data_IF_253474963299
#
_entry.id   IF_253474963299
#
_cell.length_a   1.000
_cell.length_b   1.000
_cell.length_c   1.000
_cell.angle_alpha   90.00
_cell.angle_beta   90.00
_cell.angle_gamma   90.00
#
_symmetry.space_group_name_H-M   'P 1'
#
loop_
_entity.id
_entity.type
_entity.pdbx_description
1 polymer ?
#
# COMPACT_ATOMS: atom_id res chain seq x y z
N UNK A 1 -12.14 15.26 -7.02
CA UNK A 1 -13.03 16.68 -6.32
C UNK A 1 -14.38 15.52 -5.81
N UNK A 2 -14.69 14.28 -6.92
CA UNK A 2 -15.63 13.25 -6.35
C UNK A 2 -15.82 12.62 -5.45
N UNK A 3 -14.13 12.03 -4.88
CA UNK A 3 -13.64 11.33 -3.95
C UNK A 3 -13.70 11.81 -2.31
N UNK A 4 -13.43 13.50 -2.39
CA UNK A 4 -13.68 14.02 -1.41
C UNK A 4 -14.65 14.51 -0.74
N UNK A 5 -15.62 15.03 -1.54
CA UNK A 5 -16.81 15.12 -1.53
C UNK A 5 -17.40 14.48 -0.70
N UNK A 6 -17.44 12.92 -1.25
CA UNK A 6 -18.05 11.43 -0.73
C UNK A 6 -17.55 11.13 0.09
N UNK A 7 -16.43 11.51 0.84
CA UNK A 7 -15.47 10.90 1.82
C UNK A 7 -16.37 12.20 2.85
N UNK A 8 -15.89 13.41 2.98
CA UNK A 8 -16.39 14.44 3.61
C UNK A 8 -17.87 14.24 4.10
N UNK A 9 -18.92 13.68 3.02
CA UNK A 9 -20.48 12.90 3.21
C UNK A 9 -20.09 12.16 4.12
N UNK A 10 -19.54 11.06 3.66
CA UNK A 10 -19.53 9.90 5.06
C UNK A 10 -19.04 10.05 6.02
N UNK A 11 -18.03 11.29 6.14
CA UNK A 11 -17.61 11.55 7.84
C UNK A 11 -18.95 12.24 8.57
N UNK A 12 -19.40 13.19 7.78
CA UNK A 12 -20.66 14.11 8.21
C UNK A 12 -21.85 13.12 8.86
N UNK A 13 -22.26 11.92 7.67
CA UNK A 13 -22.69 11.11 8.04
C UNK A 13 -22.99 10.52 9.64
N UNK A 14 -21.26 10.03 9.63
CA UNK A 14 -20.92 8.94 10.60
C UNK A 14 -20.70 9.71 12.24
N UNK A 15 -20.47 11.03 11.86
CA UNK A 15 -20.50 12.05 12.92
C UNK A 15 -22.00 12.33 13.73
N UNK A 16 -23.10 12.54 12.71
CA UNK A 16 -24.61 12.43 13.20
C UNK A 16 -24.79 11.47 13.39
N UNK A 17 -24.37 9.85 13.32
CA UNK A 17 -24.95 8.62 13.83
C UNK A 17 -24.36 8.66 15.09
N UNK A 18 -23.16 9.21 15.50
CA UNK A 18 -22.66 9.63 16.76
C UNK A 18 -21.12 8.42 16.93
N UNK A 19 -21.14 7.77 15.47
CA UNK A 19 -19.77 6.71 15.20
C UNK A 19 -18.16 7.37 15.04
N UNK A 20 -18.53 8.41 14.83
CA UNK A 20 -17.07 9.72 14.89
C UNK A 20 -17.54 11.06 15.94
N UNK A 21 -16.70 10.84 16.63
CA UNK A 21 -16.54 12.31 17.46
C UNK A 21 -15.81 13.40 16.72
N UNK A 22 -15.83 14.20 16.33
CA UNK A 22 -15.45 15.44 15.64
C UNK A 22 -14.26 15.60 15.86
N UNK A 23 -13.40 16.01 15.13
CA UNK A 23 -11.84 16.32 15.18
C UNK A 23 -11.25 17.26 14.26
N UNK A 24 -10.38 18.10 14.52
CA UNK A 24 -10.07 19.18 13.77
C UNK A 24 -8.13 19.06 13.61
N UNK A 25 -7.93 18.94 12.55
CA UNK A 25 -6.44 18.46 12.43
C UNK A 25 -5.61 19.93 12.16
N UNK A 26 -6.26 21.09 11.96
CA UNK A 26 -6.13 22.40 12.35
C UNK A 26 -5.13 22.79 13.60
N UNK A 27 -5.60 21.81 14.60
CA UNK A 27 -5.26 22.14 16.49
C UNK A 27 -3.84 21.36 16.04
N UNK A 28 -2.95 21.12 15.78
CA UNK A 28 -2.02 20.87 15.50
C UNK A 28 -0.88 20.89 13.94
N UNK A 29 -1.46 22.51 13.84
CA UNK A 29 -0.83 23.09 12.39
C UNK A 29 -0.92 22.21 11.28
N UNK A 30 -1.87 21.08 11.24
CA UNK A 30 -2.14 20.55 9.70
C UNK A 30 -3.45 21.14 9.02
N UNK A 31 -2.82 21.96 7.61
CA UNK A 31 -3.68 21.76 6.76
C UNK A 31 -4.22 21.43 5.54
N UNK A 32 -5.75 20.99 5.84
CA UNK A 32 -6.24 19.77 4.45
C UNK A 32 -5.86 20.60 3.24
N UNK A 33 -5.10 19.94 2.46
CA UNK A 33 -4.57 20.08 0.94
C UNK A 33 -5.90 20.15 0.38
N UNK A 34 -6.53 20.72 -0.34
CA UNK A 34 -7.41 20.70 -1.29
C UNK A 34 -6.82 20.86 -3.10
N UNK A 35 -6.16 19.91 -3.22
CA UNK A 35 -5.44 20.14 -4.35
C UNK A 35 -5.69 18.58 -5.25
N UNK A 36 -5.48 18.33 -5.98
CA UNK A 36 -5.69 16.98 -7.34
C UNK A 36 -4.99 16.25 -6.89
N UNK A 37 -5.28 15.27 -6.10
CA UNK A 37 -4.73 14.11 -5.95
C UNK A 37 -4.11 13.26 -7.14
N UNK A 38 -4.39 13.20 -7.85
CA UNK A 38 -3.71 13.16 -9.28
C UNK A 38 -2.96 13.54 -9.78
N UNK A 39 -2.72 15.25 -9.84
CA UNK A 39 -1.96 16.08 -10.22
C UNK A 39 -0.60 15.46 -9.13
N UNK A 40 -0.90 15.66 -7.48
CA UNK A 40 0.07 15.74 -6.69
C UNK A 40 0.77 14.34 -7.02
N UNK A 41 0.27 13.35 -7.17
CA UNK A 41 0.90 11.91 -7.34
C UNK A 41 1.91 11.90 -8.73
N UNK A 42 1.67 12.76 -9.91
CA UNK A 42 2.59 12.53 -10.70
C UNK A 42 3.53 13.26 -10.58
N UNK A 43 3.13 14.79 -9.27
CA UNK A 43 4.30 15.74 -9.23
C UNK A 43 5.45 15.35 -8.50
N UNK A 44 4.89 14.05 -7.48
CA UNK A 44 6.04 13.47 -6.78
C UNK A 44 6.62 12.19 -7.84
N UNK A 45 5.94 11.36 -8.69
CA UNK A 45 6.17 10.48 -9.43
C UNK A 45 7.71 11.29 -10.27
N UNK A 46 7.58 12.84 -10.89
CA UNK A 46 8.22 13.28 -11.58
C UNK A 46 9.89 13.77 -10.77
N UNK A 47 9.12 14.12 -9.39
CA UNK A 47 10.29 14.35 -8.74
C UNK A 47 11.22 13.32 -8.24
N UNK A 48 10.70 12.26 -7.60
CA UNK A 48 11.46 11.26 -6.53
C UNK A 48 12.07 10.58 -8.26
N UNK A 49 11.26 10.36 -9.11
CA UNK A 49 11.46 9.04 -10.27
C UNK A 49 12.00 7.91 -9.73
N UNK A 50 11.24 7.13 -9.33
CA UNK A 50 10.86 5.86 -8.60
C UNK A 50 11.71 4.52 -9.78
N UNK A 51 12.42 3.65 -9.54
CA UNK A 51 12.67 2.31 -10.52
C UNK A 51 11.08 1.32 -10.46
N UNK A 52 10.86 1.45 -9.34
CA UNK A 52 9.80 0.52 -8.84
C UNK A 52 9.19 1.04 -8.21
N UNK A 53 7.35 0.69 -8.04
CA UNK A 53 6.41 1.31 -7.24
C UNK A 53 6.10 0.00 -6.66
N UNK A 54 5.81 -0.04 -4.98
CA UNK A 54 5.46 -0.51 -4.12
C UNK A 54 3.53 0.09 -3.75
N UNK A 55 2.96 -0.92 -3.86
CA UNK A 55 1.33 -0.44 -3.69
C UNK A 55 0.66 -1.46 -2.65
N UNK A 56 0.81 -1.47 -1.62
CA UNK A 56 -0.24 -1.99 -0.34
C UNK A 56 -1.69 -1.74 -0.63
N UNK A 57 -2.50 -2.54 -0.71
CA UNK A 57 -3.59 -2.62 -1.74
C UNK A 57 -4.99 -3.54 -0.78
N UNK A 58 -6.05 -2.77 -0.77
CA UNK A 58 -6.80 -3.55 -0.18
C UNK A 58 -8.56 -3.10 -1.41
N UNK A 59 -9.50 -4.29 -0.90
CA UNK A 59 -10.35 -4.18 -2.15
C UNK A 59 -10.69 -2.92 -2.56
N UNK A 60 -11.18 -2.53 -1.33
CA UNK A 60 -11.61 -1.06 -1.60
C UNK A 60 -10.80 0.17 -2.31
N UNK A 61 -9.46 -0.50 -1.89
CA UNK A 61 -8.55 1.01 -2.47
C UNK A 61 -8.14 0.59 -4.22
N UNK A 62 -8.90 -0.73 -4.62
CA UNK A 62 -8.11 -1.05 -5.41
C UNK A 62 -8.68 -0.34 -6.71
N UNK A 63 -10.49 0.13 -6.97
CA UNK A 63 -10.73 0.95 -8.07
C UNK A 63 -9.50 1.91 -8.04
N UNK A 64 -8.90 3.31 -6.87
CA UNK A 64 -8.85 4.06 -7.41
C UNK A 64 -6.98 4.01 -7.23
N UNK A 65 -6.39 3.01 -6.76
CA UNK A 65 -5.01 2.41 -7.42
C UNK A 65 -4.75 2.46 -8.83
N UNK A 66 -5.92 1.90 -8.84
CA UNK A 66 -5.98 1.70 -10.67
C UNK A 66 -5.59 2.90 -11.68
N UNK A 67 -6.73 3.86 -10.83
CA UNK A 67 -6.63 5.15 -11.85
C UNK A 67 -5.41 6.02 -11.51
N UNK A 68 -4.51 5.69 -10.11
CA UNK A 68 -3.40 6.35 -10.09
C UNK A 68 -2.51 5.72 -11.06
N UNK A 69 -2.61 4.27 -11.16
CA UNK A 69 -1.58 3.94 -12.27
C UNK A 69 -1.56 4.05 -13.97
N UNK A 70 -2.63 4.33 -13.96
CA UNK A 70 -3.32 4.78 -15.35
C UNK A 70 -2.81 6.32 -15.82
N UNK A 71 -2.64 6.87 -14.82
CA UNK A 71 -1.91 8.50 -14.68
C UNK A 71 -0.12 8.52 -15.36
N UNK A 72 0.46 7.33 -14.73
CA UNK A 72 1.62 7.04 -15.10
C UNK A 72 2.00 6.54 -16.31
N UNK A 73 1.20 5.79 -17.09
CA UNK A 73 1.12 4.16 -17.36
C UNK A 73 2.36 4.04 -18.74
N UNK A 74 2.70 5.81 -19.41
CA UNK A 74 3.58 6.11 -20.36
C UNK A 74 5.03 5.80 -19.66
N UNK A 75 5.32 5.91 -18.12
CA UNK A 75 6.70 5.91 -17.57
C UNK A 75 7.11 4.69 -17.66
N UNK A 76 6.15 3.61 -17.74
CA UNK A 76 6.45 2.48 -17.74
C UNK A 76 7.27 1.67 -16.50
N UNK A 77 6.97 2.47 -15.16
CA UNK A 77 7.79 1.91 -13.88
C UNK A 77 7.06 0.80 -13.44
N UNK A 78 7.66 -0.44 -13.41
CA UNK A 78 7.18 -1.63 -12.74
C UNK A 78 6.61 -1.22 -11.60
N UNK A 79 5.66 -2.06 -11.73
CA UNK A 79 4.77 -1.58 -10.09
C UNK A 79 4.42 -3.71 -9.23
N UNK A 80 4.94 -3.55 -8.32
CA UNK A 80 4.36 -4.84 -7.12
C UNK A 80 3.26 -4.49 -5.79
N UNK A 81 1.77 -5.01 -6.30
CA UNK A 81 1.15 -5.05 -5.68
C UNK A 81 1.23 -6.46 -4.45
N UNK A 82 1.03 -5.51 -2.80
CA UNK A 82 0.86 -6.60 -1.87
C UNK A 82 -0.21 -6.11 -1.21
N UNK A 83 -0.09 -6.59 0.19
CA UNK A 83 -1.07 -6.81 0.88
C UNK A 83 -2.21 -7.97 1.37
N UNK A 84 -2.93 -7.80 1.88
CA UNK A 84 -4.49 -8.77 2.18
C UNK A 84 -5.20 -9.28 1.31
N UNK A 85 -5.44 -8.23 -0.24
CA UNK A 85 -6.60 -7.99 -0.97
C UNK A 85 -5.53 -8.68 -2.27
N UNK A 86 -4.51 -8.20 -2.19
CA UNK A 86 -3.10 -9.13 -3.68
C UNK A 86 -3.13 -10.74 -3.12
N UNK A 87 -2.49 -10.76 -1.97
CA UNK A 87 -2.34 -11.91 -1.37
C UNK A 87 -3.51 -12.94 -1.24
N UNK A 88 -4.91 -12.91 -1.23
CA UNK A 88 -5.92 -13.51 -1.68
C UNK A 88 -6.46 -13.74 -3.00
N UNK A 89 -6.02 -12.64 -3.76
CA UNK A 89 -6.53 -13.20 -5.62
C UNK A 89 -5.74 -12.31 -6.56
N UNK A 90 -4.08 -12.99 -6.16
CA UNK A 90 -3.23 -12.33 -6.97
C UNK A 90 -3.88 -12.93 -8.25
N UNK A 91 -4.47 -13.83 -8.97
CA UNK A 91 -4.29 -13.54 -10.44
C UNK A 91 -5.53 -11.95 -10.45
N UNK A 92 -6.38 -11.68 -10.17
CA UNK A 92 -7.90 -10.05 -10.51
C UNK A 92 -6.33 -8.90 -10.72
N UNK A 93 -5.13 -9.69 -9.62
CA UNK A 93 -4.49 -8.10 -9.84
C UNK A 93 -3.50 -8.25 -11.24
N UNK A 94 -2.96 -9.46 -11.08
CA UNK A 94 -1.82 -9.68 -12.24
C UNK A 94 -2.87 -9.59 -13.69
N UNK A 95 -4.20 -9.31 -14.07
CA UNK A 95 -4.92 -9.12 -15.21
C UNK A 95 -4.46 -7.72 -15.17
N UNK A 96 -4.15 -6.92 -14.54
CA UNK A 96 -4.16 -5.38 -15.02
C UNK A 96 -3.02 -5.20 -15.54
N UNK A 97 -2.90 -4.33 -16.92
CA UNK A 97 -1.57 -3.92 -17.56
C UNK A 97 -0.19 -3.26 -16.38
N UNK A 98 -1.10 -2.62 -15.33
CA UNK A 98 -0.29 -1.44 -14.44
C UNK A 98 0.12 -2.76 -13.49
N UNK A 99 -0.30 -3.53 -12.99
CA UNK A 99 1.10 -4.67 -11.96
C UNK A 99 1.78 -5.79 -12.80
N UNK A 100 2.76 -5.86 -12.74
CA UNK A 100 3.87 -6.92 -12.74
C UNK A 100 4.36 -7.94 -11.64
N UNK A 101 4.14 -7.27 -10.26
CA UNK A 101 4.33 -8.70 -9.64
C UNK A 101 3.69 -8.43 -8.37
N UNK A 102 2.85 -9.92 -8.04
CA UNK A 102 2.41 -9.01 -6.36
C UNK A 102 2.92 -10.31 -5.58
N UNK A 103 3.20 -9.51 -4.32
CA UNK A 103 3.57 -10.46 -2.85
C UNK A 103 2.62 -10.54 -2.38
N UNK A 104 2.89 -12.48 -2.31
CA UNK A 104 1.81 -12.96 -1.43
C UNK A 104 2.64 -13.32 0.01
N UNK A 105 1.92 -12.92 1.08
CA UNK A 105 2.29 -12.88 2.82
C UNK A 105 2.90 -12.01 2.55
N UNK A 106 3.89 -12.49 3.14
CA UNK A 106 5.15 -11.21 4.00
C UNK A 106 6.29 -10.65 3.06
N UNK A 107 6.17 -9.61 3.25
CA UNK A 107 6.94 -8.89 1.98
C UNK A 107 8.43 -8.74 2.24
N UNK A 108 8.45 -8.55 3.42
CA UNK A 108 10.32 -7.95 3.88
C UNK A 108 11.72 -8.46 2.96
N UNK A 109 11.35 -9.90 2.76
CA UNK A 109 12.42 -10.88 2.36
C UNK A 109 12.46 -10.59 0.83
N UNK A 110 11.08 -10.90 0.18
CA UNK A 110 11.02 -10.42 -1.25
C UNK A 110 10.84 -9.29 -1.86
N UNK A 111 10.73 -8.30 -1.11
CA UNK A 111 11.35 -7.10 -2.01
C UNK A 111 12.36 -6.80 -1.74
N UNK A 112 13.36 -6.56 -0.87
CA UNK A 112 14.48 -6.91 -0.60
C UNK A 112 15.57 -7.41 -1.93
N UNK A 113 14.90 -8.80 -2.46
CA UNK A 113 15.70 -9.38 -3.51
C UNK A 113 14.88 -9.17 -4.31
N UNK A 114 13.62 -8.79 -4.59
CA UNK A 114 13.48 -7.97 -6.30
C UNK A 114 14.02 -6.56 -6.54
N UNK A 115 14.76 -5.82 -5.38
CA UNK A 115 15.47 -4.42 -5.13
C UNK A 115 16.02 -5.03 -6.22
N UNK A 116 17.26 -5.66 -4.95
CA UNK A 116 18.58 -6.18 -5.70
C UNK A 116 18.70 -6.84 -7.12
N UNK A 117 17.84 -7.89 -7.31
CA UNK A 117 17.71 -8.73 -9.03
C UNK A 117 17.41 -7.48 -9.87
N UNK A 118 16.80 -6.36 -9.93
CA UNK A 118 16.23 -5.25 -10.55
C UNK A 118 17.19 -4.78 -10.97
N UNK A 119 18.10 -4.06 -9.87
CA UNK A 119 19.53 -3.28 -9.87
C UNK A 119 20.46 -4.31 -10.55
N UNK A 120 20.92 -5.01 -10.45
CA UNK A 120 21.60 -6.33 -10.74
C UNK A 120 21.18 -6.39 -12.33
N UNK A 121 20.07 -6.43 -13.00
CA UNK A 121 18.94 -6.86 -13.94
C UNK A 121 19.33 -8.25 -14.11
N UNK A 122 19.00 -9.29 -13.01
CA UNK A 122 18.88 -10.42 -12.74
C UNK A 122 17.41 -11.21 -13.06
N UNK A 123 17.16 -12.64 -13.08
CA UNK A 123 16.15 -12.67 -13.40
C UNK A 123 15.02 -12.82 -12.07
N UNK A 124 13.91 -11.82 -11.93
CA UNK A 124 13.19 -11.92 -10.55
C UNK A 124 12.24 -13.25 -10.71
N UNK A 125 12.21 -14.07 -11.64
CA UNK A 125 10.69 -14.84 -11.61
C UNK A 125 11.00 -16.09 -10.94
N UNK A 126 11.90 -16.32 -10.07
CA UNK A 126 12.11 -17.68 -9.27
C UNK A 126 12.28 -16.82 -7.32
N UNK A 127 11.98 -15.61 -7.45
CA UNK A 127 11.98 -15.15 -5.35
C UNK A 127 10.58 -15.71 -5.49
N UNK A 128 10.23 -16.28 -4.35
CA UNK A 128 9.49 -16.64 -3.33
C UNK A 128 8.79 -15.64 -2.78
N UNK A 129 7.74 -16.08 -2.56
CA UNK A 129 6.24 -14.86 -2.24
C UNK A 129 5.97 -13.90 -3.48
N UNK A 130 6.82 -14.04 -4.45
CA UNK A 130 6.47 -13.62 -5.71
C UNK A 130 6.06 -14.05 -6.52
N UNK A 131 4.14 -13.48 -7.49
CA UNK A 131 3.76 -14.26 -8.41
C UNK A 131 4.21 -13.62 -9.81
N UNK A 132 4.79 -13.70 -10.85
CA UNK A 132 5.43 -12.47 -11.44
C UNK A 132 4.60 -12.81 -12.91
N UNK A 133 4.47 -11.06 -13.33
CA UNK A 133 3.76 -11.71 -15.03
C UNK A 133 4.82 -11.50 -16.09
N UNK A 134 5.05 -12.55 -16.99
CA UNK A 134 6.07 -12.68 -17.69
C UNK A 134 6.01 -13.40 -19.16
N UNK A 135 5.84 -11.98 -19.73
CA UNK A 135 5.57 -12.55 -21.66
C UNK A 135 3.96 -12.97 -22.01
N UNK A 136 3.00 -12.55 -20.81
CA UNK A 136 1.56 -12.48 -20.59
C UNK A 136 1.14 -14.53 -19.94
N UNK A 137 2.24 -14.43 -19.33
CA UNK A 137 2.64 -15.93 -18.43
C UNK A 137 2.14 -15.24 -17.40
N UNK A 138 1.74 -16.24 -16.16
CA UNK A 138 2.17 -15.75 -14.70
C UNK A 138 2.71 -16.89 -14.25
N UNK A 139 3.96 -16.74 -13.73
CA UNK A 139 5.05 -17.54 -12.98
C UNK A 139 4.61 -17.54 -11.27
N UNK A 140 3.78 -18.08 -10.60
CA UNK A 140 3.58 -18.46 -9.26
C UNK A 140 4.83 -18.97 -7.89
N UNK A 141 5.30 -18.58 -7.66
CA UNK A 141 6.31 -18.80 -7.19
C UNK A 141 5.80 -19.56 -5.55
N UNK A 142 6.55 -20.36 -4.71
CA UNK A 142 6.21 -20.48 -3.71
C UNK A 142 5.99 -19.47 -2.60
N UNK A 143 5.50 -19.82 -1.46
CA UNK A 143 5.24 -18.74 -0.14
C UNK A 143 6.37 -19.62 0.26
N UNK A 144 7.03 -18.46 1.25
CA UNK A 144 8.13 -18.45 2.28
C UNK A 144 7.52 -18.98 3.86
N UNK A 145 8.27 -19.68 4.69
CA UNK A 145 8.05 -19.94 5.77
C UNK A 145 7.80 -18.76 6.51
N UNK A 146 7.05 -18.49 7.26
CA UNK A 146 6.63 -17.57 8.42
C UNK A 146 8.24 -16.66 8.81
N UNK A 147 8.27 -14.98 8.78
CA UNK A 147 9.66 -14.94 9.42
C UNK A 147 9.89 -14.49 10.89
N UNK A 148 10.68 -14.98 11.61
CA UNK A 148 11.06 -14.99 12.71
C UNK A 148 10.84 -12.67 12.86
N UNK A 149 10.28 -12.46 13.63
CA UNK A 149 10.25 -11.09 13.85
C UNK A 149 11.17 -10.46 14.32
N UNK A 150 11.52 -11.11 15.33
CA UNK A 150 12.84 -11.08 15.93
C UNK A 150 13.92 -10.24 15.23
N UNK A 151 13.93 -11.00 14.07
CA UNK A 151 15.23 -10.91 13.08
C UNK A 151 15.29 -9.48 12.09
N UNK A 152 14.00 -8.76 12.43
CA UNK A 152 14.13 -7.59 11.33
C UNK A 152 14.28 -6.39 12.14
N UNK A 153 14.96 -5.42 11.84
CA UNK A 153 15.52 -4.20 12.10
C UNK A 153 14.27 -3.27 12.82
N UNK A 154 14.28 -2.75 13.71
CA UNK A 154 13.04 -1.37 14.02
C UNK A 154 12.85 -0.97 12.71
N UNK A 155 11.58 -0.68 12.62
CA UNK A 155 10.72 -0.19 11.33
C UNK A 155 11.47 1.43 11.73
N UNK A 156 12.22 2.10 10.75
CA UNK A 156 12.36 3.65 10.86
C UNK A 156 10.88 4.45 9.90
N UNK A 157 10.96 5.13 11.07
CA UNK A 157 9.93 6.28 10.53
C UNK A 157 9.98 7.40 9.84
N UNK A 158 11.33 7.54 9.85
CA UNK A 158 12.05 8.65 9.07
C UNK A 158 12.04 8.98 7.71
N UNK A 159 11.26 8.14 7.03
CA UNK A 159 11.26 8.26 5.64
C UNK A 159 10.07 8.49 5.24
N UNK A 160 9.18 7.99 6.31
CA UNK A 160 7.56 9.52 6.32
C UNK A 160 7.41 10.31 6.75
N UNK A 161 6.53 10.93 5.43
CA UNK A 161 6.51 12.90 6.07
C UNK A 161 5.57 12.66 7.68
N UNK A 162 5.68 13.47 8.53
CA UNK A 162 5.86 13.67 9.92
C UNK A 162 3.73 13.72 10.13
N UNK A 163 3.35 14.39 8.97
CA UNK A 163 1.84 14.22 9.11
C UNK A 163 1.45 13.26 8.88
N UNK A 164 2.41 12.09 8.33
CA UNK A 164 1.17 11.01 7.99
C UNK A 164 1.39 10.11 9.35
N UNK A 165 1.80 10.18 10.60
CA UNK A 165 1.74 9.68 11.86
C UNK A 165 0.62 10.53 12.72
N UNK A 166 0.59 11.17 12.32
CA UNK A 166 -0.90 11.54 12.90
C UNK A 166 -2.44 11.27 12.86
N UNK A 167 -2.55 10.78 13.57
CA UNK A 167 -4.36 9.84 14.03
C UNK A 167 -5.52 10.75 14.75
N UNK A 168 -6.66 10.37 14.61
CA UNK A 168 -7.83 10.88 15.42
C UNK A 168 -8.05 9.81 15.75
N UNK A 169 -8.08 10.20 17.54
CA UNK A 169 -8.69 9.22 18.20
C UNK A 169 -9.54 9.71 19.32
N UNK A 170 -10.92 9.35 19.46
CA UNK A 170 -11.42 10.23 20.18
C UNK A 170 -11.85 11.74 20.62
N UNK A 171 -11.80 11.91 19.30
CA UNK A 171 -11.56 13.61 18.92
C UNK A 171 -10.71 14.40 19.18
N UNK A 172 -9.69 13.73 19.55
CA UNK A 172 -8.47 14.32 19.69
C UNK A 172 -7.24 13.60 18.57
N UNK A 173 -6.54 14.55 18.32
CA UNK A 173 -5.21 14.76 17.64
C UNK A 173 -4.14 13.99 17.99
N UNK A 174 -3.21 13.02 17.82
CA UNK A 174 -2.48 12.50 18.39
C UNK A 174 -1.31 11.67 17.66
N UNK A 175 0.21 12.22 17.54
CA UNK A 175 1.20 11.70 16.63
C UNK A 175 1.45 10.25 17.18
N UNK A 176 1.04 9.06 16.27
CA UNK A 176 0.83 7.79 16.93
C UNK A 176 2.01 7.11 15.87
N UNK A 177 3.09 6.41 16.42
CA UNK A 177 3.60 5.05 15.42
C UNK A 177 2.73 3.94 15.09
N UNK A 178 2.89 3.31 14.02
CA UNK A 178 2.16 1.77 14.06
C UNK A 178 3.74 0.97 14.55
N UNK A 179 2.94 0.09 15.72
CA UNK A 179 4.17 -1.28 16.32
C UNK A 179 3.38 -2.34 15.86
N UNK A 180 4.05 -3.13 15.31
CA UNK A 180 3.59 -4.40 15.30
C UNK A 180 4.10 -5.16 16.44
N UNK A 181 2.87 -5.90 17.62
CA UNK A 181 3.77 -7.07 18.18
C UNK A 181 3.68 -8.21 18.21
N UNK A 182 2.76 -9.11 16.50
CA UNK A 182 2.53 -9.97 16.79
C UNK A 182 1.98 -10.04 15.10
N UNK A 183 2.97 -11.08 15.10
CA UNK A 183 1.98 -11.43 13.20
C UNK A 183 1.14 -12.70 13.72
N UNK A 184 0.33 -12.81 12.58
CA UNK A 184 -0.96 -13.95 12.35
C UNK A 184 -1.74 -13.61 13.60
N UNK A 185 -2.67 -14.95 13.24
CA UNK A 185 -4.28 -14.79 13.66
C UNK A 185 -4.04 -16.41 14.26
N UNK A 186 -4.40 -16.43 15.73
CA UNK A 186 -4.72 -18.08 15.99
C UNK A 186 -5.98 -18.75 15.63
N UNK A 187 -6.85 -18.03 15.12
CA UNK A 187 -8.07 -18.37 14.64
C UNK A 187 -8.32 -18.79 13.38
N UNK A 188 -9.38 -19.92 12.96
CA UNK A 188 -9.42 -20.77 11.98
C UNK A 188 -10.88 -19.64 12.08
N UNK A 189 -11.37 -18.93 11.56
CA UNK A 189 -12.62 -18.20 10.89
C UNK A 189 -13.14 -18.83 9.50
N UNK A 190 -14.39 -19.42 9.39
CA UNK A 190 -14.77 -19.57 8.05
C UNK A 190 -14.74 -18.82 6.88
N UNK A 191 -14.65 -17.41 7.37
CA UNK A 191 -14.57 -16.42 6.68
C UNK A 191 -12.97 -15.98 5.84
N UNK A 192 -12.08 -16.24 6.40
CA UNK A 192 -10.60 -15.88 6.65
C UNK A 192 -9.67 -17.43 6.71
#
# INVERSE_FOLDING_TARGET
IRAQKDNQARYDARVKLGQIIPFNFGERGIEMKNTDMFGDFINKINQFKPDIIFASILEDTFPIFKKFMEKIKDKKIPCLAGGVFPSSVPEILLKEDCVDYVCRGEGEGALVELCNALEEGKDTSTIKNLWVKKNKTIIKNQIRPALDVNTLPIQDLSIFEDISLYRAMTGKIYRMAPVETQRGCPYACRFC
#
